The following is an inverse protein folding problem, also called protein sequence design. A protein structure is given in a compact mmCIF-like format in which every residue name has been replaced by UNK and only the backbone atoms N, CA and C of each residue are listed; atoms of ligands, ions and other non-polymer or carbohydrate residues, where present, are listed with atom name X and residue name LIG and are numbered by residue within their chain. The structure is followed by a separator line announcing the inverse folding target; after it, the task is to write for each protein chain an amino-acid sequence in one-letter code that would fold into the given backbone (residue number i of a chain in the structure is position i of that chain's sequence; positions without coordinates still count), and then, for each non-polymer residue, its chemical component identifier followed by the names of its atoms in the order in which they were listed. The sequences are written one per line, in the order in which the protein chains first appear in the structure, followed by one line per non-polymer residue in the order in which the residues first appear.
data_IF_404253086550
#
_entry.id   IF_404253086550
#
_cell.length_a   1.000
_cell.length_b   1.000
_cell.length_c   1.000
_cell.angle_alpha   90.00
_cell.angle_beta   90.00
_cell.angle_gamma   90.00
#
_symmetry.space_group_name_H-M   'P 1'
#
loop_
_entity.id
_entity.type
_entity.pdbx_description
1 polymer ?
#
# COMPACT_ATOMS: atom_id res chain seq x y z
N UNK A 1 10.26 -22.16 13.06
CA UNK A 1 9.61 -21.41 11.55
C UNK A 1 8.31 -21.69 11.74
N UNK A 2 7.31 -20.59 10.95
CA UNK A 2 5.85 -20.93 11.11
C UNK A 2 5.20 -21.51 9.19
N UNK A 3 4.92 -22.47 9.36
CA UNK A 3 4.02 -22.96 8.23
C UNK A 3 3.67 -22.26 7.10
N UNK A 4 4.21 -22.53 5.95
CA UNK A 4 3.23 -21.45 5.29
C UNK A 4 2.01 -21.39 5.14
N UNK A 5 1.50 -22.54 5.03
CA UNK A 5 -0.39 -21.95 5.57
C UNK A 5 -0.65 -20.97 6.56
N UNK A 6 -0.33 -21.17 7.56
CA UNK A 6 -0.81 -20.52 8.78
C UNK A 6 -0.11 -18.94 8.24
N UNK A 7 1.15 -18.40 7.67
CA UNK A 7 1.44 -17.48 7.47
C UNK A 7 0.53 -16.62 6.75
N UNK A 8 0.16 -17.62 5.40
CA UNK A 8 -1.14 -17.13 4.19
C UNK A 8 -2.49 -16.88 5.26
N UNK A 9 -3.12 -17.50 6.01
CA UNK A 9 -3.94 -17.28 6.97
C UNK A 9 -3.79 -15.86 7.96
N UNK A 10 -2.57 -15.69 8.56
CA UNK A 10 -2.21 -14.61 9.14
C UNK A 10 -2.46 -13.18 8.15
N UNK A 11 -1.31 -13.76 7.16
CA UNK A 11 -1.69 -12.25 6.21
C UNK A 11 -2.82 -11.89 5.71
N UNK A 12 -3.90 -12.74 5.18
CA UNK A 12 -5.34 -12.84 4.60
C UNK A 12 -5.72 -12.07 6.01
N UNK A 13 -5.91 -12.46 6.88
CA UNK A 13 -6.54 -11.74 8.26
C UNK A 13 -6.66 -10.71 8.38
N UNK A 14 -5.40 -10.01 7.92
CA UNK A 14 -4.49 -8.85 8.03
C UNK A 14 -5.01 -7.67 6.80
N UNK A 15 -5.28 -8.24 5.43
CA UNK A 15 -5.39 -8.14 4.46
C UNK A 15 -6.85 -8.02 4.44
N UNK A 16 -8.31 -8.79 5.45
CA UNK A 16 -9.12 -8.16 5.00
C UNK A 16 -9.49 -7.01 5.81
N UNK A 17 -8.80 -7.19 7.67
CA UNK A 17 -9.64 -6.52 8.27
C UNK A 17 -8.72 -4.54 8.21
N UNK A 18 -7.33 -4.54 6.99
CA UNK A 18 -6.87 -3.41 6.10
C UNK A 18 -7.64 -3.43 5.40
N UNK A 19 -7.97 -3.84 4.46
CA UNK A 19 -8.63 -3.24 2.86
C UNK A 19 -10.36 -2.76 3.84
N UNK A 20 -10.75 -3.53 4.70
CA UNK A 20 -11.73 -2.89 5.64
C UNK A 20 -11.96 -1.36 6.12
N UNK A 21 -10.84 -1.39 6.54
CA UNK A 21 -10.65 -0.23 7.17
C UNK A 21 -9.79 1.08 6.57
N UNK A 22 -9.41 0.85 5.74
CA UNK A 22 -9.12 1.69 4.55
C UNK A 22 -10.17 1.96 3.49
N UNK A 23 -11.09 1.19 2.97
CA UNK A 23 -12.10 1.34 2.51
C UNK A 23 -13.18 2.08 3.63
N UNK A 24 -13.50 2.16 4.64
CA UNK A 24 -14.35 2.99 5.34
C UNK A 24 -13.37 4.06 5.55
N UNK A 25 -12.32 4.37 4.99
CA UNK A 25 -11.62 5.45 5.25
C UNK A 25 -11.60 6.25 4.32
N UNK A 26 -11.39 5.76 3.14
CA UNK A 26 -11.58 6.23 1.88
C UNK A 26 -13.05 7.10 2.08
N UNK A 27 -14.23 6.48 2.26
CA UNK A 27 -15.62 6.46 2.33
C UNK A 27 -15.82 7.72 2.75
N UNK A 28 -15.09 7.97 4.17
CA UNK A 28 -15.48 8.83 5.12
C UNK A 28 -14.88 9.90 4.64
N UNK A 29 -13.80 9.98 3.53
CA UNK A 29 -12.43 10.94 3.03
C UNK A 29 -13.85 11.93 1.58
N UNK A 30 -14.04 10.58 1.32
CA UNK A 30 -15.08 11.26 0.02
C UNK A 30 -16.22 11.94 0.44
N UNK A 31 -16.76 11.54 1.25
CA UNK A 31 -17.64 11.97 2.18
C UNK A 31 -17.65 13.14 2.73
N UNK A 32 -17.04 13.57 3.29
CA UNK A 32 -16.69 14.74 3.74
C UNK A 32 -16.07 15.77 2.55
N UNK A 33 -15.21 15.48 1.81
CA UNK A 33 -14.91 15.94 0.61
C UNK A 33 -16.00 16.30 -0.30
N UNK A 34 -17.45 15.35 -0.58
CA UNK A 34 -18.52 15.61 -1.34
C UNK A 34 -19.06 16.88 -0.36
N UNK A 35 -19.39 16.51 0.85
CA UNK A 35 -20.32 17.72 1.74
C UNK A 35 -19.94 18.96 2.07
N UNK A 36 -18.40 19.09 1.96
CA UNK A 36 -17.36 20.48 2.15
C UNK A 36 -17.45 21.39 0.45
N UNK A 37 -17.54 20.31 -0.57
CA UNK A 37 -17.53 20.39 -1.80
C UNK A 37 -18.85 21.69 -2.28
N UNK A 38 -19.87 20.42 -1.57
CA UNK A 38 -21.42 20.88 -1.44
C UNK A 38 -21.71 22.86 -1.00
N UNK A 39 -20.92 22.85 -0.13
CA UNK A 39 -20.82 23.85 1.13
C UNK A 39 -19.94 25.05 0.14
N UNK A 40 -19.31 24.79 -0.87
CA UNK A 40 -18.26 25.96 -1.23
C UNK A 40 -17.03 26.39 -0.19
N UNK A 41 -16.99 25.29 0.98
CA UNK A 41 -15.54 25.70 1.85
C UNK A 41 -14.55 25.04 1.43
N UNK A 42 -14.46 24.19 0.31
CA UNK A 42 -13.50 23.05 0.24
C UNK A 42 -11.51 24.13 -0.70
N UNK A 43 -11.00 24.63 0.96
CA UNK A 43 -9.88 24.91 0.33
C UNK A 43 -8.71 23.74 -0.34
N UNK A 44 -7.51 24.38 -1.07
CA UNK A 44 -6.70 23.41 -1.63
C UNK A 44 -5.80 22.63 0.12
N UNK A 45 -5.86 23.62 0.93
CA UNK A 45 -5.14 22.88 2.06
C UNK A 45 -5.83 21.67 2.73
N UNK A 46 -7.13 21.59 2.52
CA UNK A 46 -7.62 20.21 3.04
C UNK A 46 -8.14 19.21 2.21
N UNK A 47 -8.18 19.57 0.88
CA UNK A 47 -7.37 18.60 -0.44
C UNK A 47 -6.03 18.03 -0.16
N UNK A 48 -4.44 19.05 0.44
CA UNK A 48 -3.47 18.16 0.34
C UNK A 48 -3.99 17.40 1.92
N UNK A 49 -4.27 17.94 2.84
CA UNK A 49 -4.61 17.52 4.16
C UNK A 49 -5.31 15.55 4.01
N UNK A 50 -6.36 15.39 3.53
CA UNK A 50 -6.98 14.38 3.04
C UNK A 50 -6.26 13.37 2.23
N UNK A 51 -5.35 13.63 1.28
CA UNK A 51 -4.53 13.05 0.56
C UNK A 51 -3.18 12.17 1.60
N UNK A 52 -2.64 13.43 2.43
CA UNK A 52 -2.16 12.90 3.40
C UNK A 52 -2.47 12.17 4.58
N UNK A 53 -3.62 12.03 5.20
CA UNK A 53 -4.02 11.38 5.83
C UNK A 53 -4.07 9.60 4.98
N UNK A 54 -4.49 9.48 3.40
CA UNK A 54 -4.23 8.35 2.75
C UNK A 54 -3.13 8.13 2.98
N UNK A 55 -1.92 8.58 2.80
CA UNK A 55 -0.60 8.24 2.43
C UNK A 55 0.10 7.66 3.93
N UNK A 56 -0.36 8.52 5.06
CA UNK A 56 -0.31 8.16 6.06
C UNK A 56 -0.59 6.41 6.99
N UNK A 57 -2.07 6.64 6.14
CA UNK A 57 -2.88 5.08 6.65
C UNK A 57 -1.94 4.08 5.28
N UNK A 58 -1.69 4.24 4.78
CA UNK A 58 -0.85 3.57 3.48
C UNK A 58 0.67 2.99 4.16
N UNK A 59 1.49 4.13 5.00
CA UNK A 59 2.94 3.86 5.50
C UNK A 59 2.46 2.84 6.50
N UNK A 60 1.14 3.25 7.55
CA UNK A 60 0.71 2.61 8.63
C UNK A 60 0.76 0.69 8.22
N UNK A 61 -0.04 1.05 7.06
CA UNK A 61 -0.39 -0.54 6.72
C UNK A 61 1.13 -0.93 6.38
N UNK A 62 2.02 -0.84 5.44
CA UNK A 62 3.42 -0.84 5.19
C UNK A 62 4.21 -1.38 6.05
N UNK A 63 4.41 -0.66 7.35
CA UNK A 63 4.84 -0.79 8.33
C UNK A 63 4.10 -2.19 9.16
N UNK A 64 2.73 -2.08 9.10
CA UNK A 64 2.12 -3.28 10.06
C UNK A 64 2.95 -4.75 8.99
N UNK A 65 2.48 -4.49 7.93
CA UNK A 65 2.81 -5.96 7.13
C UNK A 65 4.23 -6.23 6.98
N UNK A 66 5.22 -5.11 7.51
CA UNK A 66 6.68 -5.29 7.51
C UNK A 66 7.05 -6.13 9.12
N UNK A 67 6.10 -5.43 9.85
CA UNK A 67 6.68 -6.26 11.34
C UNK A 67 6.07 -7.84 11.06
N UNK A 68 5.03 -7.53 10.53
CA UNK A 68 4.02 -9.31 10.21
C UNK A 68 5.02 -10.16 9.54
N UNK A 69 6.20 -9.82 8.64
CA UNK A 69 6.81 -10.68 7.64
C UNK A 69 8.27 -10.84 8.53
N UNK A 70 8.48 -10.11 8.99
CA UNK A 70 10.19 -10.37 9.95
C UNK A 70 9.67 -11.13 10.83
N UNK A 71 8.69 -11.44 11.75
CA UNK A 71 8.21 -12.51 12.61
C UNK A 71 8.19 -13.88 11.58
N UNK A 72 7.97 -13.94 10.30
CA UNK A 72 7.63 -14.73 9.88
C UNK A 72 9.32 -16.19 9.73
N UNK A 73 10.57 -14.86 9.35
CA UNK A 73 11.65 -15.51 8.97
C UNK A 73 12.76 -14.57 10.19
N UNK A 74 13.95 -15.71 11.00
CA UNK A 74 14.98 -15.29 11.51
C UNK A 74 16.37 -14.85 10.55
N UNK A 75 16.04 -15.32 9.20
CA UNK A 75 17.01 -15.03 8.31
C UNK A 75 17.22 -13.66 8.08
N UNK A 76 18.84 -13.12 7.87
CA UNK A 76 19.23 -11.74 8.29
C UNK A 76 18.71 -11.19 6.55
N UNK A 77 18.99 -11.60 5.79
CA UNK A 77 18.91 -11.56 3.98
C UNK A 77 17.58 -11.41 4.20
N UNK A 78 16.59 -12.22 4.36
CA UNK A 78 15.59 -12.09 3.98
C UNK A 78 15.12 -10.95 4.87
N UNK A 79 15.28 -10.31 5.90
CA UNK A 79 14.87 -9.47 7.08
C UNK A 79 15.36 -8.07 6.54
N UNK A 80 16.68 -7.88 5.98
CA UNK A 80 17.42 -6.88 4.70
C UNK A 80 16.21 -6.90 3.76
N UNK A 81 15.96 -7.40 2.67
CA UNK A 81 14.76 -7.34 2.14
C UNK A 81 13.24 -6.98 2.38
N UNK A 82 12.81 -7.40 3.65
CA UNK A 82 11.55 -6.90 3.93
C UNK A 82 11.88 -5.54 4.44
N UNK A 83 12.94 -5.34 4.89
CA UNK A 83 12.70 -3.67 4.99
C UNK A 83 13.19 -2.77 4.43
N UNK A 84 13.98 -2.76 2.91
CA UNK A 84 14.29 -2.40 2.16
C UNK A 84 12.88 -2.02 1.03
N UNK A 85 11.78 -3.13 1.14
CA UNK A 85 10.81 -3.05 0.71
C UNK A 85 9.80 -2.23 1.19
N UNK A 86 9.98 -1.77 2.23
CA UNK A 86 9.72 -0.91 3.35
C UNK A 86 9.75 0.53 2.92
N UNK A 87 10.98 0.33 2.88
CA UNK A 87 11.88 1.42 2.83
C UNK A 87 11.40 2.59 1.49
N UNK A 88 11.03 1.53 0.29
CA UNK A 88 11.00 1.83 -1.31
C UNK A 88 9.08 2.32 -1.03
N UNK A 89 8.62 1.86 -0.30
CA UNK A 89 7.03 2.08 0.16
C UNK A 89 6.80 3.40 0.39
N UNK A 90 7.93 3.72 1.48
CA UNK A 90 7.91 4.72 2.62
C UNK A 90 8.42 6.13 1.78
N UNK A 91 9.36 5.62 0.41
CA UNK A 91 10.25 6.25 -0.39
C UNK A 91 8.96 7.22 -1.46
N UNK A 92 7.89 6.18 -1.86
CA UNK A 92 7.15 6.02 -2.83
C UNK A 92 6.22 7.33 -2.11
N UNK A 93 5.66 7.05 -0.87
CA UNK A 93 4.78 8.36 -0.29
C UNK A 93 5.23 9.38 0.13
N UNK A 94 6.78 9.28 0.36
CA UNK A 94 7.05 10.56 0.33
C UNK A 94 7.45 11.90 -1.09
N UNK A 95 7.66 10.90 -2.40
CA UNK A 95 7.20 11.15 -3.67
C UNK A 95 6.36 11.89 -4.03
N UNK A 96 4.75 11.14 -3.73
CA UNK A 96 3.89 11.17 -3.91
C UNK A 96 3.12 12.82 -2.86
N UNK A 97 3.38 12.48 -1.68
CA UNK A 97 3.07 13.46 -1.29
C UNK A 97 3.94 14.96 -1.65
N UNK A 98 5.29 15.19 -2.20
CA UNK A 98 5.92 15.96 -2.44
C UNK A 98 5.35 16.44 -4.02
N UNK A 99 4.65 15.14 -4.74
CA UNK A 99 3.98 15.47 -5.99
C UNK A 99 2.67 16.18 -5.43
N UNK A 100 1.79 16.02 -4.96
CA UNK A 100 0.92 16.43 -4.75
C UNK A 100 0.39 17.86 -4.07
N UNK A 101 1.85 18.33 -3.22
CA UNK A 101 1.95 19.40 -2.90
C UNK A 101 2.11 20.48 -3.77
N UNK A 102 3.30 19.61 -4.92
CA UNK A 102 3.20 20.75 -5.97
C UNK A 102 1.97 21.09 -6.61
N UNK A 103 1.12 20.03 -6.86
CA UNK A 103 -0.19 20.07 -7.75
C UNK A 103 -1.51 21.06 -7.17
N UNK A 104 -1.72 20.22 -6.02
CA UNK A 104 -2.75 21.01 -5.21
C UNK A 104 -2.06 22.33 -4.52
N UNK A 105 -1.43 22.33 -3.88
CA UNK A 105 -0.95 23.42 -3.15
C UNK A 105 -0.66 25.21 -4.31
N UNK A 106 0.35 24.38 -5.27
CA UNK A 106 1.14 25.48 -6.03
C UNK A 106 0.55 25.59 -7.18
N UNK A 107 -0.98 24.72 -7.51
CA UNK A 107 -1.87 25.30 -8.25
C UNK A 107 -1.31 25.07 -10.25
N UNK A 108 -0.30 23.92 -10.11
CA UNK A 108 0.20 23.96 -11.25
C UNK A 108 -0.54 22.84 -12.51
N UNK A 109 -1.25 23.72 -13.14
CA UNK A 109 -2.15 22.81 -14.16
C UNK A 109 -1.55 22.16 -15.35
N UNK A 110 -0.78 21.81 -15.35
CA UNK A 110 0.36 21.10 -16.47
C UNK A 110 0.43 19.89 -16.43
N UNK A 111 0.32 19.30 -17.87
CA UNK A 111 -0.46 18.12 -18.12
C UNK A 111 0.90 17.25 -18.06
N UNK A 112 2.32 17.64 -17.78
CA UNK A 112 3.33 16.91 -17.11
C UNK A 112 3.54 16.25 -15.96
N UNK A 113 2.49 16.75 -15.13
CA UNK A 113 1.94 16.03 -13.65
C UNK A 113 1.85 14.13 -13.81
N UNK A 114 0.92 14.28 -14.63
CA UNK A 114 -0.06 12.61 -15.13
C UNK A 114 1.18 11.76 -15.37
N UNK A 115 2.07 12.28 -15.88
CA UNK A 115 2.86 11.54 -17.05
C UNK A 115 4.11 11.16 -15.60
N UNK A 116 4.39 12.44 -14.55
CA UNK A 116 4.59 12.27 -13.60
C UNK A 116 4.28 11.28 -12.13
N UNK A 117 3.46 11.61 -12.41
CA UNK A 117 2.70 10.55 -11.59
C UNK A 117 2.78 8.74 -11.47
N UNK A 118 2.09 9.25 -12.87
CA UNK A 118 2.84 7.57 -13.66
C UNK A 118 4.14 7.00 -13.72
N UNK A 119 5.29 7.76 -13.78
CA UNK A 119 6.44 7.50 -13.56
C UNK A 119 6.73 7.62 -11.88
N UNK A 120 6.22 7.87 -10.73
CA UNK A 120 5.89 7.78 -9.67
C UNK A 120 5.60 6.05 -9.07
N UNK A 121 4.36 5.57 -9.89
CA UNK A 121 4.12 3.95 -9.92
C UNK A 121 4.20 3.41 -10.66
N UNK A 122 4.70 3.39 -11.72
CA UNK A 122 5.34 1.81 -12.37
C UNK A 122 6.52 1.30 -11.77
N UNK A 123 7.54 2.30 -11.42
CA UNK A 123 8.88 2.17 -10.81
C UNK A 123 8.04 0.94 -9.53
N UNK A 124 7.13 1.42 -8.90
CA UNK A 124 6.33 0.86 -7.80
C UNK A 124 6.20 -0.23 -7.76
N UNK A 125 5.44 -1.21 -8.60
CA UNK A 125 4.99 -1.54 -9.23
C UNK A 125 5.97 -3.20 -9.20
N UNK A 126 7.03 -2.57 -10.34
CA UNK A 126 8.09 -3.38 -10.81
C UNK A 126 8.97 -3.67 -9.59
N UNK A 127 9.46 -3.17 -8.66
CA UNK A 127 9.93 -3.35 -7.61
C UNK A 127 9.01 -3.96 -6.39
N UNK A 128 8.08 -3.82 -6.32
CA UNK A 128 7.29 -5.03 -5.86
C UNK A 128 7.63 -6.64 -6.36
N UNK A 129 7.22 -6.23 -7.85
CA UNK A 129 7.18 -7.85 -8.37
C UNK A 129 8.49 -8.20 -8.15
N UNK A 130 9.98 -7.21 -8.02
CA UNK A 130 11.19 -7.90 -8.14
C UNK A 130 11.47 -8.55 -6.68
N UNK A 131 11.58 -7.47 -5.66
CA UNK A 131 11.66 -7.89 -4.03
C UNK A 131 10.80 -9.23 -3.74
N UNK A 132 9.59 -9.53 -4.40
CA UNK A 132 8.85 -10.42 -3.90
C UNK A 132 9.29 -11.78 -4.70
N UNK A 133 10.37 -11.63 -5.42
CA UNK A 133 10.97 -12.50 -6.46
C UNK A 133 12.20 -13.33 -5.60
N UNK A 134 12.64 -12.13 -5.30
CA UNK A 134 14.26 -12.23 -4.35
C UNK A 134 13.50 -12.92 -3.09
N UNK A 135 12.49 -12.83 -2.52
CA UNK A 135 12.29 -13.15 -0.70
C UNK A 135 12.08 -14.58 -1.58
N UNK A 136 10.71 -14.94 -2.13
CA UNK A 136 11.04 -16.50 -2.69
C UNK A 136 12.22 -17.09 -2.97
N UNK A 137 13.08 -16.80 -3.59
CA UNK A 137 14.17 -17.45 -3.28
C UNK A 137 15.07 -17.89 -2.09
N UNK A 138 14.84 -16.66 -1.09
CA UNK A 138 15.46 -17.01 0.07
C UNK A 138 14.59 -17.60 1.40
N UNK A 139 13.04 -17.85 0.91
CA UNK A 139 12.08 -18.66 2.09
C UNK A 139 11.17 -19.06 1.02
N UNK A 140 11.29 -19.98 0.61
CA UNK A 140 10.16 -21.16 0.11
C UNK A 140 9.21 -20.67 0.35
N UNK A 141 8.92 -20.65 1.19
CA UNK A 141 7.99 -20.37 2.55
C UNK A 141 6.90 -18.90 2.32
N UNK A 142 7.51 -18.12 1.69
CA UNK A 142 7.42 -16.57 1.67
C UNK A 142 6.27 -16.48 0.94
N UNK A 143 5.09 -16.03 1.62
CA UNK A 143 3.58 -15.55 1.38
C UNK A 143 3.60 -14.59 0.31
N UNK A 144 3.28 -14.39 -0.73
CA UNK A 144 3.10 -13.39 -1.93
C UNK A 144 1.63 -13.01 -1.84
N UNK A 145 1.67 -11.56 -2.42
CA UNK A 145 -0.27 -10.93 -3.06
C UNK A 145 -0.40 -12.01 -3.85
N UNK A 146 0.21 -13.06 -4.60
CA UNK A 146 -0.45 -13.46 -5.92
C UNK A 146 -0.87 -14.50 -5.23
N UNK A 147 -0.41 -15.53 -3.59
CA UNK A 147 -0.56 -16.47 -3.24
C UNK A 147 -1.76 -16.48 -2.43
N UNK A 148 -2.28 -14.99 -1.91
CA UNK A 148 -3.04 -14.76 -1.54
C UNK A 148 -4.89 -14.67 -2.71
N UNK A 149 -4.76 -13.87 -3.69
CA UNK A 149 -5.61 -13.57 -4.17
C UNK A 149 -5.61 -14.67 -5.30
N UNK A 150 -4.96 -16.09 -5.21
CA UNK A 150 -5.19 -17.34 -5.77
C UNK A 150 -6.02 -18.19 -5.09
N UNK A 151 -5.76 -17.77 -3.49
CA UNK A 151 -6.60 -19.01 -2.81
C UNK A 151 -7.75 -18.24 -2.17
N UNK A 152 -7.88 -17.05 -2.06
CA UNK A 152 -9.11 -16.22 -2.31
C UNK A 152 -10.23 -16.70 -3.49
N UNK A 153 -9.41 -16.51 -4.80
CA UNK A 153 -9.96 -17.74 -6.41
C UNK A 153 -10.58 -18.82 -6.11
N UNK A 154 -9.68 -19.77 -5.87
CA UNK A 154 -9.53 -21.56 -5.28
C UNK A 154 -11.08 -21.37 -4.10
N UNK A 155 -11.10 -20.48 -2.97
CA UNK A 155 -11.91 -20.79 -1.89
C UNK A 155 -13.37 -19.94 -2.44
N UNK A 156 -13.38 -19.18 -2.99
CA UNK A 156 -14.76 -18.42 -4.13
C UNK A 156 -15.19 -19.52 -5.23
N UNK A 157 -14.18 -20.47 -4.97
CA UNK A 157 -14.42 -21.36 -6.50
C UNK A 157 -15.12 -22.43 -6.01
N UNK A 158 -14.71 -23.06 -4.54
CA UNK A 158 -15.23 -24.09 -4.36
C UNK A 158 -16.49 -23.99 -2.89
N UNK A 159 -16.10 -22.82 -2.96
CA UNK A 159 -17.90 -22.51 -2.26
C UNK A 159 -19.29 -22.42 -3.01
N UNK A 160 -18.95 -23.28 -4.28
CA UNK A 160 -20.24 -23.97 -5.41
C UNK A 160 -20.54 -25.28 -5.13
#
# INVERSE_FOLDING_TARGET
MVEHKDRLLQLMRFEQVSIRLFGLLVAIIILTFYYLHSRYTLTNMQVFAAFLVIYASLILWGWLRMKLLLRFSSDELYRRYVRINFLFIFMTVIGLAIFIWGTVIQNFQHVTYSLLGTLIVVPFLYFEWWVNERLKKIDPEHVTNQDIRQYRRLKEAGEQ
#
